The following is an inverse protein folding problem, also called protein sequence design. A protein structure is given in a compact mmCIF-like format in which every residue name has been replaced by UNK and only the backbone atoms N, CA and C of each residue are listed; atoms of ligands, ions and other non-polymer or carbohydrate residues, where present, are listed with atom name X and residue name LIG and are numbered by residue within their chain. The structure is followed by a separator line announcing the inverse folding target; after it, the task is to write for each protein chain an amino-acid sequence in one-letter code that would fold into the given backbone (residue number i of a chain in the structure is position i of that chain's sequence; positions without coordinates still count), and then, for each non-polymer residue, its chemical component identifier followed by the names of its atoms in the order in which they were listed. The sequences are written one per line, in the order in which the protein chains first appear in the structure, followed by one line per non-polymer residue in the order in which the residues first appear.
data_IF_389654161457
#
_entry.id   IF_389654161457
#
_cell.length_a   1.000
_cell.length_b   1.000
_cell.length_c   1.000
_cell.angle_alpha   90.00
_cell.angle_beta   90.00
_cell.angle_gamma   90.00
#
_symmetry.space_group_name_H-M   'P 1'
#
loop_
_entity.id
_entity.type
_entity.pdbx_description
1 polymer ?
#
# COMPACT_ATOMS: atom_id res chain seq x y z
N UNK A 1 23.34 -36.45 15.46
CA UNK A 1 23.15 -35.40 14.17
C UNK A 1 21.71 -34.98 13.94
N UNK A 2 21.47 -34.28 15.21
CA UNK A 2 20.23 -34.12 14.86
C UNK A 2 19.50 -33.42 13.35
N UNK A 3 18.70 -33.96 13.05
CA UNK A 3 18.02 -33.25 11.90
C UNK A 3 16.79 -31.81 12.61
N UNK A 4 17.81 -30.62 12.25
CA UNK A 4 17.30 -29.68 12.30
C UNK A 4 15.95 -29.23 11.45
N UNK A 5 15.07 -29.12 12.26
CA UNK A 5 13.75 -28.92 11.65
C UNK A 5 13.50 -27.79 10.20
N UNK A 6 14.16 -27.94 9.25
CA UNK A 6 14.28 -26.90 8.27
C UNK A 6 13.04 -26.19 9.00
N UNK A 7 13.46 -24.72 9.03
CA UNK A 7 12.17 -23.35 10.21
C UNK A 7 11.12 -23.28 8.90
N UNK A 8 11.46 -23.67 7.44
CA UNK A 8 10.28 -23.57 6.55
C UNK A 8 9.53 -24.77 6.85
N UNK A 9 9.19 -25.91 7.06
CA UNK A 9 8.47 -26.68 7.23
C UNK A 9 7.54 -26.15 8.55
N UNK A 10 7.62 -25.73 9.23
CA UNK A 10 7.24 -24.82 10.72
C UNK A 10 6.23 -23.67 10.23
N UNK A 11 7.01 -23.06 8.91
CA UNK A 11 6.49 -22.21 8.38
C UNK A 11 5.29 -22.06 7.12
N UNK A 12 5.85 -23.76 6.51
CA UNK A 12 4.57 -23.73 6.09
C UNK A 12 3.40 -24.80 6.58
N UNK A 13 3.41 -25.19 7.90
CA UNK A 13 2.90 -25.99 8.29
C UNK A 13 1.77 -25.46 7.89
N UNK A 14 0.38 -26.57 8.00
CA UNK A 14 -1.36 -26.04 8.08
C UNK A 14 -1.88 -25.37 9.45
N UNK A 15 -1.39 -25.73 10.91
CA UNK A 15 -1.12 -24.88 11.53
C UNK A 15 -1.11 -23.33 11.26
N UNK A 16 -0.36 -23.07 10.67
CA UNK A 16 0.02 -21.51 10.09
C UNK A 16 -0.53 -21.25 9.45
N UNK A 17 -1.45 -21.92 8.45
CA UNK A 17 -2.18 -21.64 7.12
C UNK A 17 -3.76 -21.29 8.02
N UNK A 18 -4.16 -22.16 8.82
CA UNK A 18 -5.19 -21.70 9.49
C UNK A 18 -5.57 -20.47 10.66
N UNK A 19 -3.79 -20.71 11.16
CA UNK A 19 -4.17 -18.90 12.04
C UNK A 19 -4.28 -17.85 10.74
N UNK A 20 -3.49 -17.80 9.82
CA UNK A 20 -3.34 -16.59 8.98
C UNK A 20 -4.78 -16.66 8.15
N UNK A 21 -5.73 -17.60 7.94
CA UNK A 21 -6.94 -18.12 6.70
C UNK A 21 -7.82 -16.76 8.07
N UNK A 22 -7.93 -17.50 9.37
CA UNK A 22 -8.98 -16.84 10.28
C UNK A 22 -8.73 -15.11 10.09
N UNK A 23 -7.38 -14.53 10.34
CA UNK A 23 -7.42 -13.29 10.69
C UNK A 23 -7.54 -12.73 9.18
N UNK A 24 -7.21 -13.48 8.13
CA UNK A 24 -7.35 -12.54 6.78
C UNK A 24 -9.04 -12.61 6.67
N UNK A 25 -9.81 -13.75 7.01
CA UNK A 25 -10.80 -13.76 6.78
C UNK A 25 -12.06 -12.94 7.72
N UNK A 26 -11.13 -12.62 9.07
CA UNK A 26 -12.10 -11.80 9.90
C UNK A 26 -12.04 -10.12 9.44
N UNK A 27 -10.78 -9.96 8.76
CA UNK A 27 -10.19 -8.34 8.00
C UNK A 27 -11.15 -8.24 6.73
N UNK A 28 -11.31 -9.17 5.68
CA UNK A 28 -12.03 -9.42 4.75
C UNK A 28 -13.76 -9.14 5.43
N UNK A 29 -13.88 -9.93 6.61
CA UNK A 29 -15.42 -9.54 6.70
C UNK A 29 -15.67 -8.23 6.95
N UNK A 30 -14.87 -7.32 8.12
CA UNK A 30 -14.80 -6.20 8.47
C UNK A 30 -14.51 -4.99 7.45
N UNK A 31 -14.25 -5.66 6.27
CA UNK A 31 -14.21 -4.28 4.87
C UNK A 31 -15.27 -4.37 4.35
N UNK A 32 -15.96 -5.29 4.42
CA UNK A 32 -17.68 -5.88 3.70
C UNK A 32 -18.58 -4.99 4.86
N UNK A 33 -18.59 -4.86 6.02
CA UNK A 33 -19.47 -4.22 7.00
C UNK A 33 -19.09 -2.94 6.35
N UNK A 34 -18.15 -2.20 6.29
CA UNK A 34 -17.75 -1.21 6.29
C UNK A 34 -17.73 -0.58 4.82
N UNK A 35 -18.03 -1.29 3.76
CA UNK A 35 -18.43 -1.05 2.41
C UNK A 35 -20.22 -0.74 2.61
N UNK A 36 -20.53 -1.61 3.35
CA UNK A 36 -22.26 -2.05 3.42
C UNK A 36 -22.66 -0.50 4.23
N UNK A 37 -21.38 -0.13 5.24
CA UNK A 37 -22.43 1.16 6.16
C UNK A 37 -22.28 2.65 5.21
N UNK A 38 -20.58 2.56 4.26
CA UNK A 38 -20.54 3.79 3.43
C UNK A 38 -21.62 3.91 2.56
N UNK A 39 -22.33 2.66 2.10
CA UNK A 39 -23.33 2.73 1.17
C UNK A 39 -24.89 3.09 1.62
N UNK A 40 -25.17 3.23 2.83
CA UNK A 40 -26.17 2.74 3.50
C UNK A 40 -25.59 4.64 3.98
N UNK A 41 -25.18 4.86 4.32
CA UNK A 41 -24.66 6.37 4.90
C UNK A 41 -25.00 7.16 3.83
N UNK A 42 -24.13 6.84 2.50
CA UNK A 42 -24.46 7.64 1.38
C UNK A 42 -25.54 7.83 0.88
N UNK A 43 -26.60 6.64 0.72
CA UNK A 43 -27.80 6.99 0.68
C UNK A 43 -29.14 7.87 1.25
N UNK A 44 -28.85 8.16 2.79
CA UNK A 44 -28.84 8.84 3.57
C UNK A 44 -28.64 10.33 3.38
N UNK A 45 -27.66 10.89 3.21
CA UNK A 45 -27.05 11.97 2.56
C UNK A 45 -27.56 12.57 1.21
N UNK A 46 -28.43 11.42 0.58
CA UNK A 46 -29.11 11.94 -0.70
C UNK A 46 -28.27 11.41 -1.98
N UNK A 47 -27.30 11.22 -2.14
CA UNK A 47 -26.30 10.57 -3.30
C UNK A 47 -26.79 8.94 -3.78
N UNK A 48 -27.68 9.58 -5.03
CA UNK A 48 -28.08 8.43 -6.34
C UNK A 48 -27.22 7.31 -6.25
N UNK A 49 -28.02 6.18 -6.31
CA UNK A 49 -27.53 4.70 -6.72
C UNK A 49 -26.79 4.79 -7.67
N UNK A 50 -26.58 5.32 -8.82
CA UNK A 50 -26.16 5.43 -9.74
C UNK A 50 -24.25 5.75 -9.55
N UNK A 51 -24.37 6.93 -8.91
CA UNK A 51 -22.74 8.14 -8.33
C UNK A 51 -22.47 6.66 -7.22
N UNK A 52 -23.19 6.10 -6.54
CA UNK A 52 -22.62 5.26 -5.15
C UNK A 52 -21.93 3.84 -6.08
N UNK A 53 -22.56 3.41 -7.49
CA UNK A 53 -22.53 2.05 -7.94
C UNK A 53 -21.44 2.43 -8.71
N UNK A 54 -21.41 3.53 -9.61
CA UNK A 54 -20.10 3.89 -10.58
C UNK A 54 -18.81 4.27 -9.63
N UNK A 55 -18.86 5.02 -8.34
CA UNK A 55 -17.53 5.72 -7.29
C UNK A 55 -17.40 3.84 -6.89
N UNK A 56 -17.95 2.70 -6.69
CA UNK A 56 -17.61 1.58 -5.91
C UNK A 56 -16.69 0.52 -7.01
N UNK A 57 -17.52 0.73 -8.26
CA UNK A 57 -16.95 0.29 -9.60
C UNK A 57 -15.51 0.33 -9.61
N UNK A 58 -15.38 1.83 -9.89
CA UNK A 58 -14.21 2.57 -10.32
C UNK A 58 -13.26 2.31 -9.29
N UNK A 59 -13.19 2.70 -7.50
CA UNK A 59 -12.42 2.02 -7.00
C UNK A 59 -11.82 0.60 -7.21
N UNK A 60 -13.10 -0.08 -7.33
CA UNK A 60 -12.52 -1.47 -7.29
C UNK A 60 -11.44 -2.00 -8.73
N UNK A 61 -12.05 -1.33 -9.66
CA UNK A 61 -10.99 -1.12 -11.14
C UNK A 61 -9.70 -0.75 -10.74
N UNK A 62 -9.48 0.49 -9.95
CA UNK A 62 -8.49 0.86 -9.48
C UNK A 62 -7.49 -0.13 -8.40
N UNK A 63 -8.20 -0.29 -7.41
CA UNK A 63 -7.75 -1.16 -6.31
C UNK A 63 -6.53 -2.38 -7.28
N UNK A 64 -6.99 -3.26 -8.22
CA UNK A 64 -6.52 -4.70 -8.87
C UNK A 64 -4.89 -3.62 -9.39
N UNK A 65 -4.76 -2.78 -9.76
CA UNK A 65 -4.07 -2.65 -10.63
C UNK A 65 -2.37 -2.62 -9.54
N UNK A 66 -2.24 -1.62 -8.39
CA UNK A 66 -1.87 -1.50 -7.23
C UNK A 66 -1.59 -2.80 -6.82
N UNK A 67 -2.59 -3.85 -6.56
CA UNK A 67 -2.32 -5.08 -6.13
C UNK A 67 -1.47 -5.81 -6.73
N UNK A 68 -1.35 -6.40 -8.11
CA UNK A 68 -0.23 -7.00 -8.90
C UNK A 68 1.34 -6.59 -8.53
N UNK A 69 1.66 -5.68 -8.09
CA UNK A 69 3.06 -5.53 -7.70
C UNK A 69 3.11 -6.49 -6.09
N UNK A 70 2.17 -6.54 -5.77
CA UNK A 70 2.04 -6.87 -4.02
C UNK A 70 2.27 -7.96 -4.03
N UNK A 71 1.57 -8.79 -5.44
CA UNK A 71 1.46 -10.54 -5.24
C UNK A 71 2.91 -11.12 -5.65
N UNK A 72 3.22 -10.09 -6.63
CA UNK A 72 5.27 -10.47 -7.26
C UNK A 72 5.74 -10.10 -6.09
N UNK A 73 5.60 -9.64 -5.10
CA UNK A 73 6.34 -9.02 -3.74
C UNK A 73 6.23 -10.18 -2.99
N UNK A 74 4.80 -10.87 -3.04
CA UNK A 74 4.73 -11.55 -1.94
C UNK A 74 5.03 -13.24 -2.07
N UNK A 75 4.81 -13.29 -3.54
CA UNK A 75 5.68 -14.40 -3.82
C UNK A 75 7.46 -14.20 -3.88
N UNK A 76 7.99 -13.21 -3.87
CA UNK A 76 9.10 -13.35 -3.72
C UNK A 76 9.36 -13.61 -2.24
N UNK A 77 8.79 -12.77 -1.57
CA UNK A 77 9.37 -13.33 0.11
C UNK A 77 8.66 -14.58 0.26
N UNK A 78 7.79 -15.00 -0.46
CA UNK A 78 7.83 -16.78 0.03
C UNK A 78 8.79 -17.72 0.00
N UNK A 79 9.88 -17.04 -0.73
CA UNK A 79 10.87 -18.09 -0.71
C UNK A 79 11.54 -18.29 0.76
N UNK A 80 12.03 -16.90 0.94
CA UNK A 80 12.77 -17.15 2.27
C UNK A 80 12.05 -17.32 3.44
N UNK A 81 10.61 -16.58 3.83
CA UNK A 81 9.96 -16.52 4.60
C UNK A 81 8.38 -17.30 4.56
N UNK A 82 8.83 -18.51 3.93
CA UNK A 82 7.15 -19.29 3.68
C UNK A 82 5.73 -18.76 2.91
N UNK A 83 5.06 -19.53 3.02
CA UNK A 83 4.07 -19.05 2.14
C UNK A 83 2.99 -18.50 2.71
N UNK A 84 2.75 -18.81 4.14
CA UNK A 84 1.75 -18.43 4.79
C UNK A 84 2.21 -16.67 5.37
N UNK A 85 3.14 -16.75 5.95
CA UNK A 85 2.90 -15.29 6.90
C UNK A 85 3.40 -14.20 6.33
N UNK A 86 4.12 -13.89 4.80
CA UNK A 86 4.30 -12.70 3.83
C UNK A 86 3.25 -12.30 3.13
N UNK A 87 1.76 -13.65 3.37
CA UNK A 87 0.22 -13.60 2.63
C UNK A 87 -0.26 -12.92 4.06
N UNK A 88 -0.61 -13.14 5.23
CA UNK A 88 -0.87 -12.62 6.28
C UNK A 88 -0.34 -11.18 6.58
N UNK A 89 0.96 -10.43 6.37
CA UNK A 89 1.43 -9.54 6.29
C UNK A 89 0.93 -8.61 5.05
N UNK A 90 0.80 -9.44 3.98
CA UNK A 90 0.29 -8.20 2.51
C UNK A 90 -0.90 -7.79 2.58
N UNK A 91 -1.92 -8.69 3.40
CA UNK A 91 -3.12 -9.24 3.08
C UNK A 91 -3.77 -7.83 4.11
N UNK A 92 -3.01 -7.35 5.21
CA UNK A 92 -3.79 -6.90 6.08
C UNK A 92 -3.09 -5.52 6.48
N UNK A 93 -1.77 -5.67 7.32
CA UNK A 93 -1.06 -4.41 7.33
C UNK A 93 0.10 -4.46 6.83
N UNK A 94 0.44 -4.25 5.50
CA UNK A 94 2.21 -4.50 4.74
C UNK A 94 2.25 -3.85 3.64
N UNK A 95 3.54 -3.26 3.58
CA UNK A 95 3.83 -2.43 2.01
C UNK A 95 4.78 -3.30 1.92
N UNK A 96 4.68 -2.86 0.61
CA UNK A 96 5.75 -4.21 -0.64
C UNK A 96 7.43 -3.96 -0.31
N UNK A 97 7.01 -2.30 -0.48
CA UNK A 97 8.84 -1.70 -0.15
C UNK A 97 8.78 -1.91 1.34
N UNK A 98 7.90 -1.99 2.26
CA UNK A 98 8.63 -2.19 3.94
C UNK A 98 8.99 -3.70 4.12
N UNK A 99 8.00 -4.51 3.80
CA UNK A 99 8.52 -5.89 4.36
C UNK A 99 9.45 -6.46 3.77
N UNK A 100 10.40 -5.98 2.69
CA UNK A 100 11.23 -6.84 2.19
C UNK A 100 12.59 -5.90 3.13
N UNK A 101 12.63 -4.69 2.84
CA UNK A 101 13.58 -3.65 4.01
C UNK A 101 13.74 -4.19 5.30
N UNK A 102 12.39 -4.54 6.05
CA UNK A 102 12.70 -4.16 7.16
C UNK A 102 12.91 -5.63 7.72
N UNK A 103 12.98 -7.04 6.40
CA UNK A 103 13.28 -8.29 6.92
C UNK A 103 14.78 -8.14 6.63
N UNK A 104 15.12 -7.70 5.71
CA UNK A 104 17.06 -7.56 5.27
C UNK A 104 17.37 -6.90 6.18
N UNK A 105 17.21 -5.87 7.15
CA UNK A 105 17.37 -4.96 8.29
C UNK A 105 17.64 -5.85 9.24
N UNK A 106 16.60 -7.22 9.68
CA UNK A 106 16.39 -8.58 10.56
C UNK A 106 17.58 -9.08 10.70
N UNK A 107 17.55 -9.47 9.23
CA UNK A 107 18.38 -10.38 8.93
C UNK A 107 20.14 -9.74 8.83
N UNK A 108 20.41 -8.99 8.81
CA UNK A 108 21.51 -8.17 8.82
C UNK A 108 21.93 -7.73 10.34
N UNK A 109 21.02 -7.55 10.86
CA UNK A 109 21.39 -7.15 12.41
C UNK A 109 21.95 -8.62 13.65
N UNK A 110 21.49 -9.45 12.77
CA UNK A 110 21.81 -10.81 12.79
C UNK A 110 23.25 -11.64 12.06
N UNK A 111 23.57 -10.69 11.58
CA UNK A 111 25.78 -11.17 11.18
C UNK A 111 25.44 -11.65 9.53
N UNK A 112 23.74 -11.94 9.00
CA UNK A 112 23.30 -12.34 7.70
C UNK A 112 23.66 -11.30 6.72
N UNK A 113 24.18 -12.28 5.31
CA UNK A 113 24.26 -11.00 4.11
C UNK A 113 22.57 -10.34 4.08
N UNK A 114 21.50 -11.37 3.80
CA UNK A 114 20.24 -10.87 3.40
C UNK A 114 19.42 -12.01 4.00
N UNK A 115 18.19 -11.34 3.46
CA UNK A 115 17.23 -12.74 3.86
C UNK A 115 16.92 -13.91 2.98
N UNK A 116 17.72 -14.14 1.70
CA UNK A 116 18.68 -14.94 1.11
C UNK A 116 19.61 -15.83 1.88
N UNK A 117 19.94 -15.65 2.32
CA UNK A 117 21.75 -16.64 3.44
C UNK A 117 20.99 -17.60 3.78
N UNK A 118 21.66 -18.77 3.42
CA UNK A 118 21.51 -20.01 3.42
C UNK A 118 21.75 -20.25 5.15
N UNK A 119 22.61 -19.53 5.53
CA UNK A 119 22.63 -20.05 7.18
C UNK A 119 21.16 -19.67 8.38
N UNK A 120 20.32 -19.03 7.28
CA UNK A 120 18.91 -18.54 8.03
C UNK A 120 18.40 -19.88 9.19
N UNK A 121 18.20 -19.06 10.17
CA UNK A 121 17.97 -20.61 11.24
C UNK A 121 16.43 -19.99 11.49
N UNK A 122 15.66 -21.10 12.16
CA UNK A 122 14.83 -20.64 13.03
C UNK A 122 14.59 -19.66 13.84
N UNK A 123 15.24 -19.47 14.47
CA UNK A 123 15.69 -17.82 15.61
C UNK A 123 15.36 -16.70 15.20
N UNK A 124 16.15 -16.96 13.94
CA UNK A 124 16.60 -15.60 12.95
C UNK A 124 15.50 -15.26 12.89
N UNK A 125 14.57 -16.45 11.71
CA UNK A 125 13.13 -16.27 11.02
C UNK A 125 12.51 -15.59 11.82
N UNK A 126 11.99 -16.16 13.19
CA UNK A 126 11.27 -15.90 14.38
C UNK A 126 11.99 -13.77 14.78
N UNK A 127 12.75 -13.93 14.90
CA UNK A 127 13.14 -12.19 14.87
C UNK A 127 12.84 -11.69 13.80
N UNK A 128 12.85 -12.07 12.21
CA UNK A 128 12.35 -11.13 11.53
C UNK A 128 10.92 -11.02 11.77
N UNK A 129 10.38 -12.06 11.81
CA UNK A 129 8.75 -11.86 11.95
C UNK A 129 8.65 -10.89 12.78
N UNK A 130 9.30 -10.84 13.85
CA UNK A 130 8.86 -9.38 15.17
C UNK A 130 9.02 -8.55 14.77
N UNK A 131 10.66 -8.63 13.96
CA UNK A 131 10.79 -7.11 13.34
C UNK A 131 9.87 -6.13 12.61
N UNK A 132 9.30 -7.22 11.55
CA UNK A 132 8.29 -6.75 10.64
C UNK A 132 6.67 -6.41 11.37
N UNK A 133 6.50 -6.91 12.46
CA UNK A 133 5.55 -7.05 12.88
C UNK A 133 5.48 -5.65 13.83
N UNK A 134 6.15 -5.32 14.79
CA UNK A 134 6.38 -4.54 15.57
C UNK A 134 7.28 -2.93 14.62
N UNK A 135 7.32 -3.21 13.95
CA UNK A 135 7.95 -2.20 13.51
C UNK A 135 6.73 -1.32 12.31
N UNK A 136 5.46 -1.90 12.26
CA UNK A 136 4.24 -1.09 11.44
C UNK A 136 3.44 -1.01 12.28
N UNK A 137 3.30 -1.46 13.77
CA UNK A 137 2.17 -1.57 14.70
C UNK A 137 1.56 0.16 14.98
N UNK A 138 2.96 0.56 14.97
CA UNK A 138 2.59 1.85 15.17
C UNK A 138 1.62 3.07 14.54
N UNK A 139 1.96 2.85 13.24
CA UNK A 139 0.65 3.67 12.39
C UNK A 139 -1.03 3.17 13.09
N UNK A 140 -1.09 2.30 13.40
CA UNK A 140 -2.01 1.38 13.61
C UNK A 140 -2.51 1.80 15.15
N UNK A 141 -1.52 2.51 15.73
CA UNK A 141 -1.74 2.09 17.12
C UNK A 141 -1.83 4.05 17.52
N UNK A 142 -1.08 4.28 16.78
CA UNK A 142 -1.09 6.03 16.43
C UNK A 142 -2.89 6.47 15.99
N UNK A 143 -3.36 5.70 15.00
CA UNK A 143 -5.00 5.97 14.46
C UNK A 143 -5.90 5.94 15.84
N UNK A 144 -5.89 4.75 16.79
CA UNK A 144 -6.69 4.16 17.52
C UNK A 144 -6.34 5.49 18.51
N UNK A 145 -5.03 5.84 18.96
CA UNK A 145 -5.10 6.43 19.95
C UNK A 145 -5.38 8.22 20.16
N UNK A 146 -5.44 8.32 18.36
CA UNK A 146 -4.69 10.11 18.65
C UNK A 146 -6.10 10.15 17.33
N UNK A 147 -6.30 9.54 16.73
CA UNK A 147 -7.72 9.76 15.30
C UNK A 147 -8.52 10.65 16.06
N UNK A 148 -9.49 9.95 17.19
CA UNK A 148 -10.61 11.18 17.71
C UNK A 148 -10.28 12.81 18.25
N UNK A 149 -8.73 12.71 18.79
CA UNK A 149 -8.19 13.81 18.96
C UNK A 149 -7.65 15.11 17.78
N UNK A 150 -7.18 14.17 16.46
CA UNK A 150 -6.92 14.88 15.21
C UNK A 150 -8.46 15.18 14.50
N UNK A 151 -9.44 14.39 14.81
CA UNK A 151 -10.81 15.11 14.35
C UNK A 151 -11.35 16.32 15.11
N UNK A 152 -10.97 16.13 17.01
CA UNK A 152 -11.47 16.91 17.23
C UNK A 152 -10.63 18.51 16.89
N UNK A 153 -9.44 18.64 17.05
CA UNK A 153 -8.53 19.54 16.29
C UNK A 153 -8.93 20.04 15.33
N UNK A 154 -9.45 19.29 14.02
CA UNK A 154 -9.87 19.50 12.84
C UNK A 154 -11.32 20.16 12.81
N UNK A 155 -12.29 20.12 13.56
CA UNK A 155 -13.12 20.51 13.90
C UNK A 155 -13.11 21.55 14.61
N UNK A 156 -12.73 22.00 15.82
CA UNK A 156 -12.04 23.28 16.02
C UNK A 156 -11.13 24.44 15.40
N UNK A 157 -10.48 23.73 14.51
CA UNK A 157 -9.97 24.87 13.94
C UNK A 157 -10.66 25.18 12.42
N UNK A 158 -11.79 24.28 12.36
CA UNK A 158 -12.58 24.69 11.21
C UNK A 158 -13.90 26.08 12.00
N UNK A 159 -13.94 25.72 13.28
CA UNK A 159 -14.96 26.72 13.81
C UNK A 159 -14.08 28.04 14.08
N UNK A 160 -13.12 27.80 14.74
CA UNK A 160 -12.57 29.11 15.23
C UNK A 160 -11.56 30.33 14.43
N UNK A 161 -11.42 29.12 13.29
CA UNK A 161 -10.56 30.11 11.93
C UNK A 161 -11.32 30.95 11.23
N UNK A 162 -11.32 32.41 11.52
CA UNK A 162 -12.00 33.39 10.17
C UNK A 162 -11.47 32.99 9.02
N UNK A 163 -10.52 31.83 8.66
CA UNK A 163 -9.80 31.76 7.35
C UNK A 163 -10.19 29.93 7.22
N UNK A 164 -11.36 29.52 6.91
CA UNK A 164 -11.64 28.16 6.46
C UNK A 164 -11.02 27.54 5.76
N UNK A 165 -9.78 28.31 5.04
CA UNK A 165 -8.47 26.92 4.46
C UNK A 165 -7.17 26.83 5.14
N UNK A 166 -7.42 27.14 6.60
CA UNK A 166 -5.79 26.66 6.99
C UNK A 166 -6.21 24.76 7.03
N UNK A 167 -6.93 24.14 7.66
CA UNK A 167 -6.93 22.89 7.76
C UNK A 167 -6.94 22.17 6.00
N UNK A 168 -7.54 22.80 5.33
CA UNK A 168 -7.26 22.69 3.92
C UNK A 168 -5.69 22.30 3.56
N UNK A 169 -5.12 23.57 3.86
CA UNK A 169 -3.68 23.80 3.33
C UNK A 169 -2.90 22.98 4.28
N UNK A 170 -3.29 22.57 5.62
CA UNK A 170 -2.39 21.81 6.60
C UNK A 170 -2.29 20.53 5.66
N UNK A 171 -4.13 20.10 5.77
CA UNK A 171 -4.55 18.31 4.97
C UNK A 171 -3.33 18.29 3.22
N UNK A 172 -3.83 19.71 2.90
CA UNK A 172 -2.84 19.29 1.69
C UNK A 172 -1.45 19.69 1.81
N UNK A 173 -0.77 20.52 2.24
CA UNK A 173 0.89 20.19 2.44
C UNK A 173 1.25 18.52 3.09
N UNK A 174 0.60 18.30 3.79
CA UNK A 174 0.83 17.00 4.78
C UNK A 174 0.62 15.56 3.67
N UNK A 175 -0.82 15.65 2.73
CA UNK A 175 -0.58 14.74 1.82
C UNK A 175 1.17 14.98 0.79
N UNK A 176 0.91 16.13 0.19
CA UNK A 176 1.69 16.82 -0.88
C UNK A 176 3.56 15.82 0.20
N UNK A 177 3.58 16.59 1.35
CA UNK A 177 4.73 16.07 1.74
C UNK A 177 4.91 14.37 2.16
N UNK A 178 4.10 13.90 2.10
CA UNK A 178 4.12 12.33 2.10
C UNK A 178 4.27 11.55 0.51
N UNK A 179 3.56 12.04 -0.55
CA UNK A 179 3.74 11.59 -1.88
C UNK A 179 5.25 12.35 -1.77
N UNK A 180 5.77 13.37 -2.16
CA UNK A 180 6.78 13.43 -2.20
C UNK A 180 8.27 12.32 -1.16
N UNK A 181 7.87 12.52 -0.15
CA UNK A 181 8.51 11.16 0.27
C UNK A 181 8.65 9.82 0.13
N UNK A 182 7.80 9.57 -0.48
CA UNK A 182 7.34 7.86 -0.27
C UNK A 182 8.13 7.66 -2.30
N UNK A 183 7.68 8.97 -3.39
CA UNK A 183 8.96 9.19 -4.53
C UNK A 183 10.10 9.25 -4.67
N UNK A 184 10.78 10.19 -3.85
CA UNK A 184 12.15 10.69 -3.71
C UNK A 184 12.63 9.32 -3.95
N UNK A 185 12.46 7.82 -3.11
CA UNK A 185 13.83 7.37 -3.34
C UNK A 185 13.50 6.66 -4.90
N UNK A 186 12.77 6.55 -5.67
CA UNK A 186 12.42 5.95 -6.73
C UNK A 186 12.79 6.99 -7.93
N UNK A 187 12.57 8.46 -7.47
CA UNK A 187 12.46 9.50 -8.64
C UNK A 187 14.55 10.06 -8.22
N UNK A 188 15.06 10.15 -7.05
CA UNK A 188 16.44 10.37 -6.91
C UNK A 188 17.76 9.52 -7.27
N UNK A 189 16.83 7.70 -7.30
CA UNK A 189 18.01 6.84 -7.53
C UNK A 189 18.20 6.94 -9.47
N UNK A 190 19.10 7.96 -9.35
CA UNK A 190 20.02 7.45 -10.89
C UNK A 190 20.29 6.33 -11.26
N UNK A 191 20.80 5.18 -10.47
CA UNK A 191 21.21 3.63 -11.22
C UNK A 191 19.56 3.38 -11.52
N UNK A 192 17.87 3.61 -11.49
CA UNK A 192 16.96 2.72 -11.81
C UNK A 192 16.34 4.14 -12.84
N UNK A 193 16.80 3.93 -14.33
CA UNK A 193 16.38 4.72 -14.74
C UNK A 193 14.73 4.21 -15.33
N UNK A 194 14.50 3.35 -15.16
CA UNK A 194 13.22 2.89 -15.38
C UNK A 194 11.96 3.61 -13.96
N UNK A 195 12.41 3.74 -12.71
CA UNK A 195 11.34 4.17 -12.13
C UNK A 195 11.63 6.07 -12.43
N UNK A 196 12.85 6.74 -13.32
CA UNK A 196 12.25 7.95 -13.78
C UNK A 196 11.37 7.73 -14.87
N UNK A 197 11.81 6.92 -15.88
CA UNK A 197 10.72 7.05 -16.89
C UNK A 197 9.62 6.91 -16.43
N UNK A 198 9.17 5.78 -15.53
CA UNK A 198 7.30 5.41 -14.98
C UNK A 198 6.91 6.94 -14.49
N UNK A 199 7.59 7.91 -13.67
CA UNK A 199 7.60 8.52 -13.09
C UNK A 199 7.18 10.04 -14.28
N UNK A 200 8.04 10.66 -14.74
CA UNK A 200 7.87 11.47 -16.59
C UNK A 200 7.03 11.15 -17.35
N UNK A 201 6.43 9.38 -17.56
CA UNK A 201 5.44 8.87 -18.54
C UNK A 201 4.05 9.27 -17.67
N UNK A 202 3.37 8.58 -16.34
CA UNK A 202 2.83 8.82 -15.86
C UNK A 202 2.11 10.01 -15.57
N UNK A 203 3.02 11.07 -14.64
CA UNK A 203 3.58 12.67 -14.48
C UNK A 203 2.72 13.27 -15.59
N UNK A 204 3.47 12.87 -17.26
CA UNK A 204 2.62 13.65 -18.31
C UNK A 204 1.40 13.28 -18.96
N UNK A 205 1.21 11.70 -18.35
CA UNK A 205 -0.24 11.22 -18.83
C UNK A 205 -1.17 11.90 -17.95
N UNK A 206 -0.72 12.36 -16.27
CA UNK A 206 -1.93 12.99 -15.76
C UNK A 206 -2.01 14.66 -15.75
N UNK A 207 -0.77 15.25 -16.51
CA UNK A 207 -0.83 16.22 -16.69
C UNK A 207 -1.83 16.94 -18.14
N UNK A 208 -1.44 16.14 -18.90
CA UNK A 208 -2.36 15.87 -20.84
C UNK A 208 -3.79 15.56 -19.92
N UNK A 209 -3.93 14.54 -19.71
CA UNK A 209 -5.83 14.32 -19.38
C UNK A 209 -6.25 15.49 -18.32
N UNK A 210 -5.86 16.09 -17.37
CA UNK A 210 -6.22 17.31 -16.77
C UNK A 210 -6.50 18.20 -17.71
N UNK A 211 -5.46 18.95 -18.57
CA UNK A 211 -5.51 19.63 -19.17
C UNK A 211 -6.49 19.35 -20.62
N UNK A 212 -6.81 18.56 -21.22
CA UNK A 212 -8.11 17.79 -22.18
C UNK A 212 -9.30 17.89 -21.48
N UNK A 213 -9.72 17.48 -19.79
CA UNK A 213 -10.38 17.78 -18.98
C UNK A 213 -10.84 19.08 -18.78
N UNK A 214 -9.94 20.13 -18.61
CA UNK A 214 -10.14 21.29 -18.30
C UNK A 214 -11.06 22.10 -19.54
N UNK A 215 -10.05 21.55 -20.70
CA UNK A 215 -10.50 22.11 -22.08
C UNK A 215 -11.67 21.92 -22.68
N UNK A 216 -12.14 20.36 -22.46
CA UNK A 216 -13.37 19.79 -23.37
C UNK A 216 -14.58 19.48 -22.10
N UNK A 217 -14.09 20.10 -21.18
CA UNK A 217 -15.17 20.37 -20.06
C UNK A 217 -15.76 18.47 -19.67
N UNK A 218 -15.15 17.83 -20.09
CA UNK A 218 -14.95 16.49 -19.22
C UNK A 218 -14.76 16.33 -17.92
N UNK A 219 -15.29 16.05 -17.24
CA UNK A 219 -15.53 16.00 -15.43
C UNK A 219 -15.09 14.37 -15.68
N UNK A 220 -15.81 13.55 -16.16
CA UNK A 220 -15.29 12.15 -16.32
C UNK A 220 -14.13 11.61 -16.72
N UNK A 221 -13.10 12.38 -17.39
CA UNK A 221 -12.55 11.68 -17.94
C UNK A 221 -11.06 12.08 -16.54
N UNK A 222 -11.30 13.20 -15.57
CA UNK A 222 -10.32 13.37 -14.97
C UNK A 222 -10.47 12.18 -13.43
N UNK A 223 -11.86 11.36 -13.56
CA UNK A 223 -11.85 10.67 -12.80
C UNK A 223 -11.27 9.14 -13.40
N UNK A 224 -10.59 8.93 -14.45
CA UNK A 224 -10.12 8.27 -15.21
C UNK A 224 -8.32 8.48 -14.98
N UNK A 225 -7.88 9.77 -14.67
CA UNK A 225 -6.87 10.25 -15.25
C UNK A 225 -5.74 8.98 -14.15
N UNK A 226 -5.77 8.82 -12.89
CA UNK A 226 -4.81 8.18 -11.83
C UNK A 226 -5.02 6.32 -12.53
N UNK A 227 -5.80 6.05 -12.92
CA UNK A 227 -5.93 4.94 -13.67
C UNK A 227 -4.44 4.43 -15.25
N UNK A 228 -5.35 5.70 -15.67
CA UNK A 228 -4.33 5.53 -17.19
C UNK A 228 -3.41 5.95 -17.07
N UNK A 229 -2.93 6.99 -15.96
CA UNK A 229 -1.49 7.36 -15.61
C UNK A 229 -1.03 6.09 -15.13
N UNK A 230 -1.32 5.27 -14.12
CA UNK A 230 -0.58 4.08 -13.88
C UNK A 230 -0.35 3.41 -15.01
N UNK A 231 -1.38 2.92 -15.57
CA UNK A 231 -0.83 2.19 -16.92
C UNK A 231 0.12 2.46 -17.99
N UNK A 232 0.39 3.72 -18.65
CA UNK A 232 1.30 4.19 -19.00
C UNK A 232 2.37 4.19 -18.76
N UNK A 233 2.57 4.52 -17.43
CA UNK A 233 3.68 4.58 -16.90
C UNK A 233 4.53 3.27 -16.82
N UNK A 234 3.47 2.20 -16.31
CA UNK A 234 4.32 0.49 -16.74
C UNK A 234 4.04 0.28 -18.05
N UNK A 235 3.93 0.97 -19.16
CA UNK A 235 3.95 0.05 -20.47
C UNK A 235 4.80 1.30 -20.69
N UNK A 236 5.61 2.65 -20.43
CA UNK A 236 6.31 3.05 -20.84
C UNK A 236 8.02 2.40 -20.29
N UNK A 237 8.25 2.06 -19.24
CA UNK A 237 9.03 1.17 -18.55
C UNK A 237 8.65 -0.06 -19.27
N UNK A 238 7.94 -1.06 -19.68
CA UNK A 238 8.26 -2.02 -20.36
C UNK A 238 8.85 -1.50 -21.58
N UNK A 239 8.28 -1.08 -22.69
CA UNK A 239 8.91 -0.79 -23.45
C UNK A 239 10.33 -0.17 -23.93
N UNK A 240 10.90 0.92 -22.63
CA UNK A 240 12.24 0.94 -22.46
C UNK A 240 12.96 -0.47 -22.38
N UNK A 241 12.55 -1.13 -21.31
CA UNK A 241 13.49 -2.49 -21.27
C UNK A 241 13.27 -3.61 -22.21
N UNK A 242 12.63 -3.54 -23.26
CA UNK A 242 12.93 -3.77 -24.55
C UNK A 242 13.91 -3.46 -25.75
N UNK A 243 13.94 -2.17 -25.07
CA UNK A 243 14.83 -1.51 -26.37
C UNK A 243 16.45 -1.44 -25.58
N UNK A 244 16.66 -1.44 -24.74
CA UNK A 244 17.38 -1.60 -23.55
C UNK A 244 17.74 -3.12 -23.16
#
# INVERSE_FOLDING_TARGET
MNEEVHYLEIANSPIVFILCAIVILIVSVQAILFIKKAYNRGLELGMTKKTLKRAMTNSAMLSVVPSLPIIVMMLALSVPLGKYFPWLRLSIVGSAGYEGMAANIAAQSQGLTDISDPNLTAEVFIIIMFVMTIGIIWGILFNILFMGKLDQVSQKAKEESHNTNIVALVSGALFTAMLITLSTPYVFNTENISSLVAFLAAGLTTLIIDFLAKRFGWTSLKDYSLPVALIVGMGAVILQAQIF
#
